data_IF_980821363834
#
_entry.id   IF_980821363834
#
_cell.length_a   1.000
_cell.length_b   1.000
_cell.length_c   1.000
_cell.angle_alpha   90.00
_cell.angle_beta   90.00
_cell.angle_gamma   90.00
#
_symmetry.space_group_name_H-M   'P 1'
#
loop_
_entity.id
_entity.type
_entity.pdbx_description
1 polymer ?
#
# COMPACT_ATOMS: atom_id res chain seq x y z
N UNK A 1 28.58 46.63 22.99
CA UNK A 1 28.82 45.19 23.36
C UNK A 1 27.83 44.49 24.14
N UNK A 2 26.62 45.17 24.66
CA UNK A 2 25.43 44.41 24.92
C UNK A 2 24.87 43.90 24.52
N UNK A 3 24.12 45.04 23.25
CA UNK A 3 23.01 44.72 21.88
C UNK A 3 23.60 43.43 20.86
N UNK A 4 24.74 42.98 20.48
CA UNK A 4 24.69 42.02 19.73
C UNK A 4 24.47 40.81 20.62
N UNK A 5 24.81 40.81 21.58
CA UNK A 5 24.82 39.34 22.49
C UNK A 5 23.22 39.32 22.92
N UNK A 6 22.16 40.03 22.72
CA UNK A 6 20.89 39.91 23.14
C UNK A 6 19.97 39.64 21.54
N UNK A 7 21.13 39.85 20.89
CA UNK A 7 20.75 39.57 19.10
C UNK A 7 20.41 38.27 19.18
N UNK A 8 21.96 38.00 19.29
CA UNK A 8 22.29 36.26 19.03
C UNK A 8 21.30 35.34 20.05
N UNK A 9 21.49 35.64 21.14
CA UNK A 9 20.29 35.26 22.51
C UNK A 9 19.09 34.89 21.41
N UNK A 10 18.42 35.71 21.04
CA UNK A 10 17.02 35.67 20.29
C UNK A 10 16.91 35.19 19.16
N UNK A 11 18.09 35.02 18.16
CA UNK A 11 18.26 34.51 16.98
C UNK A 11 18.31 32.68 17.34
N UNK A 12 18.95 32.43 18.53
CA UNK A 12 19.04 31.07 18.68
C UNK A 12 17.85 30.69 19.73
N UNK A 13 16.97 31.01 20.52
CA UNK A 13 15.56 30.92 20.44
C UNK A 13 14.94 30.70 19.42
N UNK A 14 15.03 31.65 18.44
CA UNK A 14 13.88 31.66 17.52
C UNK A 14 14.46 30.46 16.55
N UNK A 15 15.33 29.71 16.71
CA UNK A 15 15.96 28.36 15.81
C UNK A 15 15.51 27.01 16.25
N UNK A 16 14.79 27.61 17.86
CA UNK A 16 14.59 26.15 18.26
C UNK A 16 13.07 24.94 17.74
N UNK A 17 12.25 25.61 16.98
CA UNK A 17 11.17 24.69 16.25
C UNK A 17 12.27 24.47 14.28
N UNK A 18 12.91 25.23 13.90
CA UNK A 18 13.24 24.37 12.96
C UNK A 18 14.22 23.18 13.36
N UNK A 19 15.31 23.83 14.70
CA UNK A 19 16.05 22.52 15.00
C UNK A 19 14.87 21.50 15.28
N UNK A 20 14.02 21.73 16.25
CA UNK A 20 12.93 20.43 16.57
C UNK A 20 12.75 19.74 15.26
N UNK A 21 12.36 20.37 14.16
CA UNK A 21 11.62 20.10 13.04
C UNK A 21 13.00 18.98 12.38
N UNK A 22 14.00 19.40 12.71
CA UNK A 22 15.00 18.90 11.78
C UNK A 22 15.87 17.74 11.99
N UNK A 23 15.52 17.15 13.93
CA UNK A 23 16.10 16.50 15.08
C UNK A 23 15.10 15.44 15.64
N UNK A 24 14.13 16.12 15.34
CA UNK A 24 12.79 15.24 15.52
C UNK A 24 12.58 13.85 14.61
N UNK A 25 13.32 14.36 13.68
CA UNK A 25 12.83 13.39 12.29
C UNK A 25 12.81 11.93 12.34
N UNK A 26 12.16 11.01 12.57
CA UNK A 26 11.80 9.62 12.93
C UNK A 26 11.64 9.38 10.81
N UNK A 27 12.49 8.41 10.56
CA UNK A 27 12.16 7.66 9.59
C UNK A 27 11.22 6.98 9.36
N UNK A 28 9.81 7.68 9.49
CA UNK A 28 8.69 7.39 9.04
C UNK A 28 8.88 6.82 7.78
N UNK A 29 8.47 5.39 7.37
CA UNK A 29 8.31 4.34 6.14
C UNK A 29 6.87 5.04 5.56
N UNK A 30 7.17 6.21 5.03
CA UNK A 30 5.75 6.31 4.27
C UNK A 30 5.52 4.88 3.57
N UNK A 31 4.14 4.38 3.53
CA UNK A 31 3.47 3.47 2.52
C UNK A 31 2.26 4.26 1.83
N UNK A 32 2.61 5.24 1.52
CA UNK A 32 1.47 5.99 0.09
C UNK A 32 0.04 5.66 0.98
N UNK A 33 -0.79 6.63 0.23
CA UNK A 33 -0.81 7.08 -1.20
C UNK A 33 -1.35 8.23 -1.43
N UNK A 34 -1.16 9.20 -2.26
CA UNK A 34 -1.94 10.49 -2.05
C UNK A 34 -2.25 10.73 -2.97
N UNK A 35 -3.55 10.94 -3.22
CA UNK A 35 -3.74 11.69 -4.46
C UNK A 35 -4.55 13.27 -4.09
N UNK A 36 -4.87 13.80 -5.28
CA UNK A 36 -5.71 15.47 -5.43
C UNK A 36 -6.47 15.37 -6.67
N UNK A 37 -7.53 16.04 -6.98
CA UNK A 37 -7.90 16.42 -7.73
C UNK A 37 -8.81 15.41 -8.28
N UNK A 38 -9.30 14.54 -7.72
CA UNK A 38 -10.68 13.56 -8.75
C UNK A 38 -9.54 12.40 -9.17
N UNK A 39 -8.49 12.54 -8.51
CA UNK A 39 -7.51 11.03 -8.68
C UNK A 39 -7.54 10.26 -7.71
N UNK A 40 -7.45 8.63 -7.87
CA UNK A 40 -7.74 7.67 -6.98
C UNK A 40 -6.15 7.51 -6.75
N UNK A 41 -5.90 6.92 -5.51
CA UNK A 41 -4.53 6.22 -5.08
C UNK A 41 -5.12 5.28 -4.27
N UNK A 42 -3.77 4.87 -4.24
CA UNK A 42 -3.48 3.32 -3.54
C UNK A 42 -2.36 2.92 -3.40
N UNK A 43 -2.23 2.29 -1.88
CA UNK A 43 -1.32 1.52 -1.49
C UNK A 43 -1.53 0.67 -1.02
N UNK A 44 -1.24 -0.76 -1.54
CA UNK A 44 -1.04 -2.45 -0.76
C UNK A 44 0.34 -2.52 -0.50
N UNK A 45 0.43 -2.67 1.17
CA UNK A 45 1.93 -3.51 1.52
C UNK A 45 1.47 -4.84 1.73
N UNK A 46 2.35 -5.61 0.97
CA UNK A 46 2.73 -7.15 1.64
C UNK A 46 4.12 -7.59 2.45
N UNK A 47 3.55 -8.39 3.38
CA UNK A 47 5.03 -8.72 4.43
C UNK A 47 5.67 -10.23 3.71
N UNK A 48 6.29 -10.65 4.49
CA UNK A 48 6.85 -11.68 4.47
C UNK A 48 5.08 -12.47 4.44
N UNK A 49 5.83 -13.37 3.11
CA UNK A 49 4.40 -15.11 2.93
C UNK A 49 5.79 -15.61 2.90
N UNK A 50 5.37 -16.57 2.95
CA UNK A 50 5.62 -18.16 2.97
C UNK A 50 5.60 -19.61 3.95
N UNK A 51 6.18 -20.21 3.73
CA UNK A 51 6.15 -21.38 4.65
C UNK A 51 7.79 -21.35 5.48
N UNK A 52 7.91 -21.75 6.38
CA UNK A 52 8.80 -21.51 7.57
C UNK A 52 8.99 -22.63 8.01
N UNK A 53 10.53 -22.67 8.60
CA UNK A 53 11.06 -23.60 8.99
C UNK A 53 10.87 -25.25 7.87
N UNK A 54 10.92 -26.16 8.23
CA UNK A 54 10.97 -27.84 7.57
C UNK A 54 9.48 -27.89 7.01
N UNK A 55 9.01 -27.05 7.08
CA UNK A 55 7.51 -27.01 6.17
C UNK A 55 7.87 -27.18 4.39
N UNK A 56 7.61 -28.32 3.98
CA UNK A 56 7.10 -28.47 2.53
C UNK A 56 5.64 -28.01 2.24
N UNK A 57 4.89 -27.46 2.60
CA UNK A 57 3.70 -27.04 2.49
C UNK A 57 3.61 -25.70 1.42
N UNK A 58 2.42 -25.64 1.14
CA UNK A 58 1.75 -24.57 -0.17
C UNK A 58 1.41 -23.31 0.79
N UNK A 59 2.39 -22.11 0.27
CA UNK A 59 2.01 -20.79 0.86
C UNK A 59 1.50 -19.90 -0.61
N UNK A 60 0.14 -19.63 -0.83
CA UNK A 60 0.01 -18.65 -1.52
C UNK A 60 -0.37 -17.27 -0.89
N UNK A 61 -0.10 -16.20 -1.78
CA UNK A 61 -1.14 -14.96 -1.37
C UNK A 61 -0.95 -14.04 -2.41
N UNK A 62 -2.37 -13.65 -2.70
CA UNK A 62 -3.24 -13.47 -3.70
C UNK A 62 -3.01 -11.54 -2.79
N UNK A 63 -2.43 -10.27 -3.67
CA UNK A 63 -2.89 -9.40 -3.32
C UNK A 63 -3.62 -8.60 -4.72
N UNK A 64 -5.08 -7.85 -4.21
CA UNK A 64 -5.65 -7.07 -5.41
C UNK A 64 -5.79 -5.94 -5.01
N UNK A 65 -5.67 -5.04 -5.96
CA UNK A 65 -6.38 -3.55 -5.93
C UNK A 65 -6.97 -3.17 -6.79
N UNK A 66 -8.18 -2.48 -6.91
CA UNK A 66 -9.31 -1.91 -7.89
C UNK A 66 -9.15 -0.76 -7.57
N UNK A 67 -8.68 0.56 -8.39
CA UNK A 67 -8.75 1.70 -7.55
C UNK A 67 -9.30 2.54 -8.87
N UNK A 68 -10.55 3.34 -8.78
CA UNK A 68 -11.43 3.98 -9.28
C UNK A 68 -12.40 3.55 -10.29
N UNK A 69 -13.11 4.28 -11.32
CA UNK A 69 -14.10 4.32 -11.44
C UNK A 69 -14.01 3.02 -12.23
N UNK A 70 -14.74 2.12 -12.33
CA UNK A 70 -14.91 0.97 -13.54
C UNK A 70 -13.79 -0.22 -12.98
N UNK A 71 -13.15 0.30 -12.12
CA UNK A 71 -12.12 -1.12 -11.23
C UNK A 71 -12.60 -2.06 -10.91
N UNK A 72 -12.75 -3.14 -11.59
CA UNK A 72 -12.72 -4.80 -11.11
C UNK A 72 -11.28 -5.49 -11.11
N UNK A 73 -11.66 -6.01 -10.11
CA UNK A 73 -10.41 -7.42 -9.96
C UNK A 73 -11.15 -8.86 -9.86
N UNK A 74 -10.62 -9.45 -10.51
CA UNK A 74 -10.85 -11.07 -10.27
C UNK A 74 -9.48 -11.94 -9.91
N UNK A 75 -9.71 -12.66 -9.02
CA UNK A 75 -8.22 -13.66 -8.63
C UNK A 75 -8.78 -15.15 -8.18
N UNK A 76 -8.44 -15.97 -9.23
CA UNK A 76 -8.18 -17.41 -8.63
C UNK A 76 -7.27 -18.07 -8.10
N UNK A 77 -7.09 -18.47 -7.03
CA UNK A 77 -5.85 -19.27 -6.99
C UNK A 77 -5.83 -20.76 -6.90
N UNK A 78 -5.57 -21.84 -6.98
CA UNK A 78 -5.51 -23.16 -6.24
C UNK A 78 -3.75 -23.59 -6.17
N UNK A 79 -3.86 -24.34 -5.09
CA UNK A 79 -2.56 -25.09 -4.32
C UNK A 79 -3.20 -26.57 -4.31
N UNK A 80 -2.16 -26.99 -4.27
CA UNK A 80 -1.46 -28.49 -4.40
C UNK A 80 -0.95 -28.61 -3.88
N UNK A 81 -0.62 -29.70 -2.77
CA UNK A 81 0.53 -30.55 -2.29
C UNK A 81 -0.21 -31.29 -1.71
N UNK A 82 1.01 -32.82 -1.94
CA UNK A 82 0.66 -34.06 -1.90
C UNK A 82 -0.08 -34.80 -2.42
N UNK A 83 -0.19 -34.43 -3.63
CA UNK A 83 -1.35 -35.51 -4.64
C UNK A 83 -1.00 -36.21 -5.88
N UNK A 84 -0.98 -37.26 -5.59
CA UNK A 84 -0.61 -37.68 -7.67
C UNK A 84 -1.45 -37.67 -8.47
N UNK A 85 -2.59 -37.39 -8.25
CA UNK A 85 -3.58 -36.47 -9.27
C UNK A 85 -4.15 -35.90 -9.07
N UNK A 86 -4.39 -34.72 -9.16
CA UNK A 86 -5.27 -33.62 -8.79
C UNK A 86 -5.31 -32.85 -9.85
N UNK A 87 -6.86 -33.04 -10.38
CA UNK A 87 -7.49 -32.11 -11.68
C UNK A 87 -8.21 -30.64 -10.80
N UNK A 88 -7.40 -29.50 -11.75
CA UNK A 88 -7.94 -28.25 -11.26
C UNK A 88 -8.96 -27.66 -12.26
N UNK A 89 -10.51 -27.49 -12.26
CA UNK A 89 -10.62 -26.27 -13.32
C UNK A 89 -10.70 -25.37 -12.46
N UNK A 90 -10.37 -24.49 -13.09
CA UNK A 90 -10.49 -22.91 -12.58
C UNK A 90 -10.85 -22.05 -13.74
N UNK A 91 -12.59 -21.41 -13.65
CA UNK A 91 -13.04 -20.84 -14.86
C UNK A 91 -13.63 -19.54 -14.30
N UNK A 92 -14.00 -18.61 -14.89
CA UNK A 92 -14.39 -17.14 -14.48
C UNK A 92 -15.60 -17.15 -16.04
N UNK A 93 -16.92 -16.87 -15.44
CA UNK A 93 -17.47 -16.09 -16.39
C UNK A 93 -17.85 -15.02 -16.54
N UNK A 94 -17.35 -13.68 -17.30
CA UNK A 94 -17.90 -12.05 -17.15
C UNK A 94 -19.08 -12.21 -18.12
N UNK A 95 -20.45 -11.86 -17.51
CA UNK A 95 -21.32 -11.33 -18.11
C UNK A 95 -21.61 -9.72 -18.38
N UNK A 96 -21.73 -9.27 -19.15
CA UNK A 96 -21.91 -7.88 -19.70
C UNK A 96 -23.58 -7.75 -19.88
N UNK A 97 -24.17 -7.25 -19.19
CA UNK A 97 -25.58 -6.96 -19.52
C UNK A 97 -26.20 -4.92 -19.62
N UNK A 98 -25.86 -5.10 -21.12
CA UNK A 98 -26.44 -4.10 -21.52
C UNK A 98 -27.76 -3.65 -21.82
N UNK A 99 -28.46 -2.55 -20.68
CA UNK A 99 -29.93 -2.41 -21.03
C UNK A 99 -29.61 -1.27 -21.76
N UNK A 100 -30.43 -1.08 -23.58
CA UNK A 100 -31.30 -0.14 -23.99
C UNK A 100 -32.65 -0.57 -23.95
N UNK A 101 -33.43 1.27 -23.67
CA UNK A 101 -34.74 1.55 -23.37
C UNK A 101 -35.35 0.71 -25.00
N UNK A 102 -35.70 -0.05 -24.96
CA UNK A 102 -37.17 -0.78 -26.46
C UNK A 102 -38.31 0.12 -25.71
N UNK A 103 -38.42 1.30 -26.23
CA UNK A 103 -39.57 2.09 -26.18
C UNK A 103 -39.32 3.05 -24.82
#
# INVERSE_FOLDING_TARGET
MASIRTARTLAAVAALPLAAALFTGVAQADNGAVAGNGSNAAVSTNGAFGVGGDNFGDSSTTQQQAVGADASNQSNTAQVEGSAFTAIDQHNVNLAVDHTDLW
#
